data_IF_977434461009
#
_entry.id   IF_977434461009
#
_cell.length_a   1.000
_cell.length_b   1.000
_cell.length_c   1.000
_cell.angle_alpha   90.00
_cell.angle_beta   90.00
_cell.angle_gamma   90.00
#
_symmetry.space_group_name_H-M   'P 1'
#
loop_
_entity.id
_entity.type
_entity.pdbx_description
1 polymer ?
#
# COMPACT_ATOMS: atom_id res chain seq x y z
N UNK A 1 7.01 -22.06 16.08
CA UNK A 1 7.43 -20.62 15.99
C UNK A 1 6.55 -19.80 15.95
N UNK A 2 5.67 -18.95 16.67
CA UNK A 2 4.85 -18.07 16.27
C UNK A 2 5.35 -17.18 14.50
N UNK A 3 3.90 -17.15 13.55
CA UNK A 3 4.43 -16.25 12.44
C UNK A 3 4.34 -15.03 12.54
N UNK A 4 5.82 -14.71 12.07
CA UNK A 4 6.34 -13.42 12.18
C UNK A 4 4.82 -12.38 11.39
N UNK A 5 4.59 -11.34 12.27
CA UNK A 5 2.96 -10.72 11.74
C UNK A 5 3.60 -8.92 12.31
N UNK A 6 2.97 -8.36 11.23
CA UNK A 6 3.16 -6.94 11.36
C UNK A 6 2.22 -6.67 13.01
N UNK A 7 2.88 -5.67 12.85
CA UNK A 7 1.90 -5.22 14.84
C UNK A 7 1.39 -4.06 14.11
N UNK A 8 0.24 -3.96 13.97
CA UNK A 8 -0.88 -3.04 13.99
C UNK A 8 -1.10 -2.17 14.88
N UNK A 9 -1.33 -2.52 15.84
CA UNK A 9 -1.46 -1.67 17.65
C UNK A 9 -0.23 -0.91 17.68
N UNK A 10 0.55 -1.67 17.75
CA UNK A 10 2.04 -0.38 17.84
C UNK A 10 2.38 0.70 16.84
N UNK A 11 1.86 0.26 15.36
CA UNK A 11 1.87 0.91 14.77
C UNK A 11 1.07 1.97 14.65
N UNK A 12 -0.43 1.73 15.54
CA UNK A 12 -1.66 3.27 15.80
C UNK A 12 -0.67 3.85 16.51
N UNK A 13 -0.19 3.44 17.54
CA UNK A 13 0.79 3.98 18.52
C UNK A 13 1.47 4.68 18.41
N UNK A 14 2.44 4.73 17.62
CA UNK A 14 3.37 5.16 16.98
C UNK A 14 2.65 6.45 15.84
N UNK A 15 1.97 6.30 15.07
CA UNK A 15 1.53 6.82 14.22
C UNK A 15 0.59 8.08 15.08
N UNK A 16 0.02 8.03 15.62
CA UNK A 16 -0.94 9.29 16.62
C UNK A 16 0.61 9.81 17.63
N UNK A 17 1.44 9.43 17.93
CA UNK A 17 2.75 9.99 18.71
C UNK A 17 3.47 11.16 17.81
N UNK A 18 3.87 10.41 16.36
CA UNK A 18 4.31 11.14 15.62
C UNK A 18 3.94 11.84 14.57
N UNK A 19 2.65 11.54 14.29
CA UNK A 19 1.91 12.30 13.03
C UNK A 19 2.61 12.75 12.00
N UNK A 20 3.24 11.23 11.43
CA UNK A 20 3.99 11.15 10.51
C UNK A 20 3.00 11.79 9.04
N UNK A 21 4.00 12.20 8.15
CA UNK A 21 2.84 12.66 7.10
C UNK A 21 2.47 11.74 5.63
N UNK A 22 2.82 10.54 6.34
CA UNK A 22 3.04 9.69 5.51
C UNK A 22 3.83 8.39 5.88
N UNK A 23 2.57 7.07 5.90
CA UNK A 23 3.03 5.74 5.96
C UNK A 23 3.06 4.51 5.18
N UNK A 24 4.31 3.98 4.67
CA UNK A 24 4.48 3.26 3.97
C UNK A 24 4.03 1.91 4.11
N UNK A 25 3.07 1.34 3.29
CA UNK A 25 3.09 -0.10 3.64
C UNK A 25 3.56 -1.23 2.53
N UNK A 26 4.81 -1.26 2.28
CA UNK A 26 5.57 -2.05 1.25
C UNK A 26 6.69 -2.84 2.03
N UNK A 27 7.17 -4.27 1.42
CA UNK A 27 8.36 -4.84 2.13
C UNK A 27 8.51 -5.61 1.14
N UNK A 28 9.84 -6.10 1.38
CA UNK A 28 11.07 -6.70 0.70
C UNK A 28 11.15 -8.22 0.98
N UNK A 29 11.00 -8.09 2.18
CA UNK A 29 11.32 -9.70 2.92
C UNK A 29 10.76 -10.30 4.18
N UNK A 30 9.10 -10.19 3.50
CA UNK A 30 7.89 -10.34 4.47
C UNK A 30 7.27 -11.25 3.68
N UNK A 31 6.87 -12.54 4.58
CA UNK A 31 6.01 -13.58 3.96
C UNK A 31 4.68 -13.77 3.89
N UNK A 32 4.14 -12.97 5.19
CA UNK A 32 3.12 -12.59 5.65
C UNK A 32 1.84 -12.39 3.86
N UNK A 33 0.41 -12.37 4.56
CA UNK A 33 -0.03 -10.98 3.87
C UNK A 33 -0.92 -9.95 4.67
N UNK A 34 -0.38 -8.31 4.28
CA UNK A 34 -0.50 -7.40 4.39
C UNK A 34 -1.99 -6.81 4.84
N UNK A 35 -2.61 -6.50 5.60
CA UNK A 35 -3.85 -5.62 5.90
C UNK A 35 -3.66 -4.26 5.88
N UNK A 36 -3.67 -4.06 4.52
CA UNK A 36 -3.52 -2.17 3.77
C UNK A 36 -5.00 -1.90 4.44
N UNK A 37 -5.92 -2.06 4.45
CA UNK A 37 -7.30 -1.96 5.37
C UNK A 37 -7.24 -1.24 6.34
N UNK A 38 -6.33 -1.98 7.39
CA UNK A 38 -5.77 -1.34 8.63
C UNK A 38 -4.66 -0.50 8.69
N UNK A 39 -4.06 -0.48 7.50
CA UNK A 39 -2.87 0.62 7.72
C UNK A 39 -3.62 1.96 7.03
N UNK A 40 -4.94 1.80 5.97
CA UNK A 40 -5.59 2.87 5.67
C UNK A 40 -5.86 3.69 7.06
N UNK A 41 -6.95 2.75 7.55
CA UNK A 41 -7.76 3.00 9.04
C UNK A 41 -6.32 4.15 9.85
N UNK A 42 -5.29 3.79 10.02
CA UNK A 42 -4.59 4.42 10.70
C UNK A 42 -3.91 5.44 10.43
N UNK A 43 -4.09 5.92 9.07
CA UNK A 43 -3.47 6.81 8.65
C UNK A 43 -4.44 7.85 8.51
N UNK A 44 -5.73 7.35 8.21
CA UNK A 44 -6.88 8.66 8.16
C UNK A 44 -6.88 9.13 9.46
N UNK A 45 -6.35 8.05 10.23
CA UNK A 45 -6.85 8.46 11.72
C UNK A 45 -5.97 9.78 12.12
N UNK A 46 -4.81 10.19 11.73
CA UNK A 46 -3.79 11.63 11.72
C UNK A 46 -3.55 12.10 10.10
N UNK A 47 -4.48 11.86 9.36
CA UNK A 47 -4.57 12.79 8.58
C UNK A 47 -3.08 12.51 7.37
N UNK A 48 -2.72 11.34 7.41
CA UNK A 48 -1.55 11.03 6.99
C UNK A 48 -1.67 10.51 5.41
N UNK A 49 -0.43 10.14 4.27
CA UNK A 49 -1.20 9.46 3.24
C UNK A 49 -0.64 7.68 3.28
N UNK A 50 -1.42 7.56 2.59
CA UNK A 50 -1.08 5.86 2.83
C UNK A 50 -0.08 5.27 1.13
N UNK A 51 0.92 5.29 0.93
CA UNK A 51 1.99 4.76 -0.03
C UNK A 51 2.23 3.47 0.69
N UNK A 52 1.80 2.80 -0.89
CA UNK A 52 2.09 1.04 -0.61
C UNK A 52 3.10 0.58 -2.19
N UNK A 53 3.95 0.02 -1.46
CA UNK A 53 4.85 -0.42 -2.35
C UNK A 53 5.06 -1.83 -2.76
N UNK A 54 4.62 -2.44 -3.77
CA UNK A 54 4.23 -3.60 -4.03
C UNK A 54 5.09 -4.19 -5.06
N UNK A 55 6.32 -3.87 -5.10
CA UNK A 55 7.14 -4.36 -6.03
C UNK A 55 7.72 -5.87 -5.99
N UNK A 56 7.61 -6.27 -4.70
CA UNK A 56 7.78 -7.90 -4.11
C UNK A 56 6.60 -8.28 -5.08
N UNK A 57 5.66 -8.46 -4.63
CA UNK A 57 4.25 -9.08 -5.07
C UNK A 57 3.26 -8.56 -6.26
N UNK A 58 3.62 -7.94 -6.75
CA UNK A 58 2.82 -6.83 -8.21
C UNK A 58 2.64 -7.69 -8.72
N UNK A 59 3.22 -9.35 -8.97
CA UNK A 59 2.61 -10.05 -10.10
C UNK A 59 1.66 -10.75 -9.52
N UNK A 60 2.06 -11.48 -8.25
CA UNK A 60 0.42 -12.07 -7.59
C UNK A 60 -0.46 -11.23 -7.44
N UNK A 61 -0.17 -10.17 -6.93
CA UNK A 61 -1.35 -9.33 -7.11
C UNK A 61 -2.02 -8.66 -8.39
N UNK A 62 -1.57 -9.01 -9.91
CA UNK A 62 -1.97 -8.66 -11.31
C UNK A 62 -2.37 -10.24 -11.20
N UNK A 63 -2.19 -10.93 -10.59
CA UNK A 63 -2.91 -12.62 -10.98
C UNK A 63 -3.90 -13.25 -10.16
N UNK A 64 -4.32 -12.35 -9.20
CA UNK A 64 -5.62 -12.08 -8.11
C UNK A 64 -5.38 -13.16 -7.31
N UNK A 65 -4.07 -13.25 -6.89
CA UNK A 65 -3.66 -14.38 -5.88
C UNK A 65 -3.64 -14.09 -4.20
N UNK A 66 -3.29 -12.69 -4.48
CA UNK A 66 -2.44 -12.09 -2.99
C UNK A 66 -3.16 -10.64 -3.02
N UNK A 67 -3.91 -10.12 -2.07
CA UNK A 67 -4.51 -8.92 -1.95
C UNK A 67 -3.96 -8.06 -2.63
N UNK A 68 -5.35 -6.84 -3.20
CA UNK A 68 -5.00 -5.90 -3.86
C UNK A 68 -4.96 -4.84 -3.12
N UNK A 69 -3.63 -3.95 -3.01
CA UNK A 69 -3.47 -2.63 -2.07
C UNK A 69 -4.17 -0.95 -2.63
N UNK A 70 -4.90 -1.32 -4.06
CA UNK A 70 -5.39 -0.08 -5.25
C UNK A 70 -6.66 0.55 -4.36
N UNK A 71 -7.39 -0.57 -3.73
CA UNK A 71 -8.75 0.42 -3.22
C UNK A 71 -8.73 1.07 -1.48
N UNK A 72 -7.32 1.02 -0.91
CA UNK A 72 -6.92 1.45 0.23
C UNK A 72 -5.95 2.07 0.03
N UNK A 73 -4.53 2.54 -0.74
CA UNK A 73 -3.41 2.82 -0.51
C UNK A 73 -4.13 4.52 -1.57
N UNK A 74 -3.33 6.05 -0.80
CA UNK A 74 -3.89 6.87 -2.07
C UNK A 74 -3.27 6.50 -2.69
N UNK A 75 -0.98 6.52 -2.78
CA UNK A 75 -0.44 6.04 -3.86
C UNK A 75 0.10 4.70 -4.11
N UNK A 76 0.31 3.91 -5.26
CA UNK A 76 0.80 2.45 -4.98
C UNK A 76 2.06 2.82 -6.61
N UNK A 77 3.43 2.41 -5.92
CA UNK A 77 4.11 2.06 -6.93
C UNK A 77 4.61 0.69 -6.90
N UNK A 78 4.92 0.17 -7.67
CA UNK A 78 6.16 -1.15 -8.41
C UNK A 78 7.17 -0.69 -8.63
N UNK A 79 8.12 -1.71 -9.13
CA UNK A 79 8.98 -2.44 -9.93
C UNK A 79 7.90 -3.37 -11.19
N UNK A 80 8.63 -3.46 -12.12
CA UNK A 80 7.64 -3.58 -13.42
C UNK A 80 9.06 -5.23 -14.03
N UNK A 81 10.03 -5.62 -12.99
CA UNK A 81 11.00 -6.41 -13.23
C UNK A 81 11.12 -7.69 -12.32
N UNK A 82 10.12 -7.76 -11.55
CA UNK A 82 9.71 -8.78 -10.51
C UNK A 82 9.48 -9.72 -10.48
N UNK A 83 8.17 -9.70 -9.62
CA UNK A 83 6.98 -10.84 -9.95
C UNK A 83 6.08 -10.50 -10.54
N UNK A 84 6.04 -8.98 -11.73
CA UNK A 84 4.86 -8.70 -12.44
C UNK A 84 5.87 -9.18 -13.64
N UNK A 85 7.17 -9.59 -14.43
CA UNK A 85 7.87 -10.25 -15.06
C UNK A 85 8.46 -9.36 -16.24
N UNK A 86 8.18 -7.78 -15.96
CA UNK A 86 8.29 -6.74 -17.37
C UNK A 86 10.11 -6.45 -17.23
N UNK A 87 9.94 -5.27 -18.01
CA UNK A 87 10.99 -5.16 -18.05
C UNK A 87 11.74 -4.07 -17.07
N UNK A 88 12.83 -3.68 -16.96
CA UNK A 88 13.63 -3.03 -15.52
C UNK A 88 12.76 -1.54 -15.49
N UNK A 89 12.12 -1.39 -14.85
CA UNK A 89 11.59 0.13 -14.52
C UNK A 89 10.51 0.32 -13.81
N UNK A 90 9.54 1.09 -13.15
CA UNK A 90 9.04 1.31 -11.97
C UNK A 90 7.36 2.05 -12.70
N UNK A 91 6.41 2.12 -11.90
CA UNK A 91 5.25 2.56 -11.97
C UNK A 91 4.44 3.11 -10.96
N UNK A 92 4.41 4.38 -11.02
CA UNK A 92 3.99 5.50 -9.80
C UNK A 92 1.94 5.47 -10.37
N UNK A 93 1.24 5.06 -9.10
CA UNK A 93 -0.26 4.97 -9.57
C UNK A 93 -1.09 5.46 -8.74
N UNK A 94 -2.28 6.39 -8.51
CA UNK A 94 -2.86 6.91 -8.29
C UNK A 94 -4.41 6.66 -8.53
N UNK A 95 -5.35 6.99 -7.10
CA UNK A 95 -6.38 6.74 -7.92
C UNK A 95 -7.34 8.14 -8.80
N UNK A 96 -7.82 8.10 -9.95
CA UNK A 96 -8.35 9.48 -10.40
C UNK A 96 -9.53 10.28 -9.47
N UNK A 97 -8.57 11.52 -9.49
CA UNK A 97 -9.74 12.49 -9.63
C UNK A 97 -10.39 12.34 -10.40
N UNK A 98 -11.70 11.89 -10.10
CA UNK A 98 -12.88 12.19 -11.31
C UNK A 98 -13.20 13.76 -11.20
N UNK A 99 -12.74 14.99 -11.63
CA UNK A 99 -13.88 15.82 -11.83
C UNK A 99 -14.98 15.74 -12.36
N UNK A 100 -15.94 15.35 -11.45
CA UNK A 100 -17.49 15.74 -12.52
C UNK A 100 -17.73 17.02 -13.32
N UNK A 101 -17.15 16.93 -14.46
CA UNK A 101 -17.49 18.17 -15.49
C UNK A 101 -19.30 18.05 -15.62
N UNK A 102 -19.92 18.55 -14.35
CA UNK A 102 -21.49 18.76 -14.72
C UNK A 102 -21.23 19.50 -15.83
N UNK A 103 -21.79 19.16 -16.69
CA UNK A 103 -22.15 20.42 -18.20
C UNK A 103 -22.88 21.33 -17.66
N UNK A 104 -22.59 22.57 -17.53
CA UNK A 104 -23.85 23.99 -17.94
C UNK A 104 -24.19 23.83 -19.33
#
# INVERSE_FOLDING_TARGET
MSPVKIDYDDMAKQAQEHKPKMIIGGFSAYSGIVDWAKMREIADSIGAYLFVDMAHVAGLIAAGVYPNPVPHAHVVTTTTHKTLAGPRGGLIMRKAVAKSCTKN
#
